data_IF_056292904401
#
_entry.id   IF_056292904401
#
_cell.length_a   1.000
_cell.length_b   1.000
_cell.length_c   1.000
_cell.angle_alpha   90.00
_cell.angle_beta   90.00
_cell.angle_gamma   90.00
#
_symmetry.space_group_name_H-M   'P 1'
#
loop_
_entity.id
_entity.type
_entity.pdbx_description
1 polymer ?
#
# COMPACT_ATOMS: atom_id res chain seq x y z
N UNK A 1 -9.40 -17.15 -3.54
CA UNK A 1 -8.12 -17.05 -2.18
C UNK A 1 -7.31 -16.26 -2.70
N UNK A 2 -6.41 -15.34 -1.62
CA UNK A 2 -5.32 -14.46 -2.08
C UNK A 2 -4.15 -15.35 -1.32
N UNK A 3 -2.70 -14.86 -2.10
CA UNK A 3 -1.67 -15.53 -2.12
C UNK A 3 -0.55 -14.91 -2.46
N UNK A 4 0.32 -15.23 -1.94
CA UNK A 4 1.52 -14.12 -2.11
C UNK A 4 1.95 -14.06 -3.61
N UNK A 5 1.54 -15.00 -4.71
CA UNK A 5 1.74 -14.69 -5.56
C UNK A 5 0.50 -13.80 -6.43
N UNK A 6 -0.74 -14.12 -6.58
CA UNK A 6 -1.53 -13.58 -7.01
C UNK A 6 -2.18 -12.27 -6.23
N UNK A 7 -1.58 -11.49 -5.17
CA UNK A 7 -1.74 -10.52 -4.71
C UNK A 7 -0.86 -9.54 -5.83
N UNK A 8 0.41 -9.44 -6.05
CA UNK A 8 1.01 -8.59 -7.34
C UNK A 8 0.68 -9.34 -8.88
N UNK A 9 1.19 -10.58 -9.04
CA UNK A 9 0.90 -10.96 -10.03
C UNK A 9 -0.35 -11.77 -10.56
N UNK A 10 -1.09 -11.13 -10.70
CA UNK A 10 -2.82 -11.70 -11.07
C UNK A 10 -3.47 -11.06 -12.69
N UNK A 11 -3.86 -11.61 -13.18
CA UNK A 11 -4.89 -11.50 -14.48
C UNK A 11 -5.72 -10.22 -14.37
N UNK A 12 -5.98 -9.69 -13.57
CA UNK A 12 -6.21 -8.21 -13.17
C UNK A 12 -5.41 -7.36 -13.08
N UNK A 13 -4.02 -7.26 -12.35
CA UNK A 13 -2.65 -6.61 -12.77
C UNK A 13 -2.41 -6.83 -14.62
N UNK A 14 -2.21 -7.97 -15.24
CA UNK A 14 -1.83 -8.07 -16.40
C UNK A 14 -3.00 -7.21 -17.41
N UNK A 15 -4.23 -7.63 -17.08
CA UNK A 15 -4.89 -6.61 -17.65
C UNK A 15 -5.01 -4.84 -17.92
N UNK A 16 -4.86 -3.99 -17.04
CA UNK A 16 -4.40 -3.46 -17.05
C UNK A 16 -3.23 -2.78 -17.48
N UNK A 17 -2.24 -3.35 -16.98
CA UNK A 17 -0.93 -3.67 -18.13
C UNK A 17 -0.76 -3.63 -19.19
N UNK A 18 -1.77 -4.46 -20.16
CA UNK A 18 -2.15 -4.57 -21.44
C UNK A 18 -2.97 -3.87 -21.86
N UNK A 19 -3.82 -2.79 -21.29
CA UNK A 19 -5.06 -1.96 -21.66
C UNK A 19 -5.89 -2.33 -21.72
N UNK A 20 -6.19 -3.80 -21.20
CA UNK A 20 -7.40 -4.54 -21.17
C UNK A 20 -8.69 -4.89 -21.48
N UNK A 21 -9.40 -5.23 -21.47
CA UNK A 21 -11.31 -4.46 -20.79
C UNK A 21 -11.08 -6.15 -19.77
N UNK A 22 -11.89 -5.21 -18.65
CA UNK A 22 -12.11 -6.49 -17.34
C UNK A 22 -12.22 -7.90 -17.80
N UNK A 23 -13.16 -7.72 -19.10
CA UNK A 23 -13.85 -9.08 -19.44
C UNK A 23 -12.94 -10.27 -20.22
N UNK A 24 -11.66 -9.52 -20.81
CA UNK A 24 -10.68 -10.35 -21.24
C UNK A 24 -10.56 -11.47 -20.35
N UNK A 25 -9.97 -12.65 -21.57
CA UNK A 25 -9.57 -13.84 -21.03
C UNK A 25 -7.97 -13.48 -20.64
N UNK A 26 -7.74 -13.97 -19.54
CA UNK A 26 -6.18 -13.66 -19.44
C UNK A 26 -5.38 -14.73 -18.59
N UNK A 27 -4.66 -15.52 -19.29
CA UNK A 27 -3.66 -16.53 -18.22
C UNK A 27 -2.37 -16.05 -17.92
N UNK A 28 -1.88 -16.75 -16.91
CA UNK A 28 -1.00 -16.18 -16.01
C UNK A 28 0.00 -17.80 -15.91
N UNK A 29 1.21 -17.23 -16.21
CA UNK A 29 2.58 -18.49 -15.54
C UNK A 29 3.52 -17.85 -15.10
N UNK A 30 4.24 -17.84 -13.98
CA UNK A 30 5.35 -17.54 -13.25
C UNK A 30 6.68 -18.49 -14.05
N UNK A 31 7.83 -16.92 -14.57
CA UNK A 31 8.99 -18.05 -14.54
C UNK A 31 9.88 -16.64 -14.04
N UNK A 32 11.18 -17.50 -13.53
CA UNK A 32 12.22 -16.70 -13.10
C UNK A 32 12.38 -15.37 -13.10
N UNK A 33 12.53 -14.81 -14.08
CA UNK A 33 12.39 -12.56 -14.04
C UNK A 33 11.30 -12.25 -14.48
N UNK A 34 10.75 -13.16 -15.03
CA UNK A 34 9.25 -12.76 -16.65
C UNK A 34 7.95 -12.80 -15.96
N UNK A 35 6.61 -12.72 -15.79
CA UNK A 35 5.58 -13.26 -16.15
C UNK A 35 5.20 -13.38 -17.21
N UNK A 36 4.84 -14.80 -18.02
CA UNK A 36 4.56 -15.23 -19.01
C UNK A 36 2.43 -15.09 -18.91
N UNK A 37 2.32 -14.48 -20.29
CA UNK A 37 0.92 -13.84 -20.22
C UNK A 37 0.58 -13.80 -21.67
N UNK A 38 -0.51 -15.39 -20.99
CA UNK A 38 -1.36 -15.45 -22.74
C UNK A 38 -2.92 -14.65 -22.50
N UNK A 39 -3.60 -14.30 -24.06
CA UNK A 39 -4.75 -13.55 -24.17
C UNK A 39 -5.18 -14.19 -25.39
N UNK A 40 -6.61 -14.75 -25.19
CA UNK A 40 -7.20 -15.44 -25.89
C UNK A 40 -6.88 -14.30 -27.44
N UNK A 41 -6.34 -15.17 -28.55
CA UNK A 41 -6.41 -14.98 -29.97
C UNK A 41 -5.33 -13.85 -29.74
N UNK A 42 -4.31 -13.60 -29.33
CA UNK A 42 -3.00 -13.25 -29.01
C UNK A 42 -1.79 -13.66 -29.19
N UNK A 43 -0.57 -13.37 -29.38
CA UNK A 43 0.61 -14.31 -29.54
C UNK A 43 0.97 -14.15 -27.76
N UNK A 44 1.43 -14.89 -26.82
CA UNK A 44 1.86 -14.47 -25.88
C UNK A 44 2.94 -13.67 -25.72
N UNK A 45 2.80 -12.78 -24.05
CA UNK A 45 4.04 -12.04 -23.76
C UNK A 45 4.39 -12.56 -22.29
N UNK A 46 6.01 -11.31 -22.49
CA UNK A 46 6.58 -11.65 -21.27
C UNK A 46 6.57 -10.84 -20.34
N UNK A 47 5.89 -10.23 -19.43
CA UNK A 47 5.67 -8.69 -18.51
C UNK A 47 7.17 -9.01 -17.86
N UNK A 48 8.39 -8.36 -17.23
CA UNK A 48 9.29 -8.22 -15.93
C UNK A 48 8.23 -8.34 -14.44
N UNK A 49 8.85 -8.97 -13.80
CA UNK A 49 8.21 -8.92 -12.56
C UNK A 49 8.35 -7.60 -11.87
N UNK A 50 9.13 -6.65 -12.28
CA UNK A 50 9.45 -5.10 -11.95
C UNK A 50 8.44 -4.67 -11.93
N UNK A 51 8.06 -4.91 -13.47
CA UNK A 51 6.61 -3.85 -13.54
C UNK A 51 5.49 -4.34 -12.95
N UNK A 52 5.72 -5.12 -13.06
CA UNK A 52 4.13 -5.49 -11.77
C UNK A 52 4.17 -4.94 -10.39
N UNK A 53 5.16 -5.15 -9.82
CA UNK A 53 5.66 -4.17 -8.70
C UNK A 53 5.27 -2.88 -8.62
N UNK A 54 5.96 -2.11 -9.39
CA UNK A 54 5.96 -0.50 -10.26
C UNK A 54 4.11 -0.68 -10.44
N UNK A 55 3.74 -1.22 -10.99
CA UNK A 55 1.91 -1.09 -11.41
C UNK A 55 1.27 -1.72 -9.77
N UNK A 56 1.79 -2.21 -8.97
CA UNK A 56 0.66 -2.67 -7.84
C UNK A 56 1.41 -1.14 -6.84
N UNK A 57 2.38 -0.70 -7.01
CA UNK A 57 2.08 0.49 -6.11
C UNK A 57 1.74 1.71 -6.68
N UNK A 58 1.54 2.10 -8.03
CA UNK A 58 0.73 2.79 -8.46
C UNK A 58 -0.73 2.96 -8.98
N UNK A 59 -1.07 1.38 -9.11
CA UNK A 59 -2.34 1.01 -8.36
C UNK A 59 -3.30 1.61 -7.37
N UNK A 60 -2.45 1.29 -6.13
CA UNK A 60 -3.14 1.64 -4.82
C UNK A 60 -2.60 3.18 -4.73
N UNK A 61 -1.57 3.46 -5.31
CA UNK A 61 -1.73 5.64 -5.23
C UNK A 61 -2.57 5.68 -5.95
N UNK A 62 -3.02 5.40 -7.21
CA UNK A 62 -4.18 6.02 -7.52
C UNK A 62 -5.63 6.06 -7.15
N UNK A 63 -5.37 4.42 -6.35
CA UNK A 63 -6.97 4.74 -5.55
C UNK A 63 -6.92 5.16 -4.24
N UNK A 64 -5.90 5.47 -3.64
CA UNK A 64 -5.70 6.31 -2.76
C UNK A 64 -6.34 7.53 -2.68
N UNK A 65 -6.00 8.29 -3.95
CA UNK A 65 -6.47 9.67 -4.40
C UNK A 65 -8.10 10.04 -4.30
N UNK A 66 -8.76 9.40 -4.08
CA UNK A 66 -10.37 9.69 -3.73
C UNK A 66 -10.61 9.73 -2.19
N UNK A 67 -9.86 9.09 -1.27
CA UNK A 67 -9.85 8.78 0.13
C UNK A 67 -9.99 10.12 0.72
N UNK A 68 -10.63 10.37 2.18
CA UNK A 68 -10.93 11.31 2.39
C UNK A 68 -9.87 10.95 4.02
N UNK A 69 -9.00 11.89 3.88
CA UNK A 69 -8.30 11.52 5.75
C UNK A 69 -8.33 12.46 6.71
N UNK A 70 -8.72 11.97 7.57
CA UNK A 70 -9.20 13.15 9.20
C UNK A 70 -8.28 12.70 10.22
N UNK A 71 -7.21 13.07 10.83
CA UNK A 71 -6.99 13.04 12.03
C UNK A 71 -7.25 13.02 13.12
N UNK A 72 -7.25 12.06 14.08
CA UNK A 72 -8.13 11.55 14.94
C UNK A 72 -7.57 12.81 16.42
N UNK A 73 -8.61 13.68 16.77
CA UNK A 73 -7.91 14.59 18.15
C UNK A 73 -7.57 13.88 19.10
N UNK A 74 -8.08 12.26 19.74
CA UNK A 74 -8.12 11.57 20.93
C UNK A 74 -7.28 10.85 20.61
N UNK A 75 -6.45 10.40 19.60
CA UNK A 75 -5.34 9.59 19.44
C UNK A 75 -4.22 9.72 18.84
N UNK A 76 -3.25 10.24 19.08
CA UNK A 76 -1.80 10.80 18.81
C UNK A 76 -1.10 9.91 17.48
N UNK A 77 -1.12 10.31 16.34
CA UNK A 77 -0.69 9.26 15.35
C UNK A 77 -1.28 8.71 14.52
N UNK A 78 -2.71 8.70 14.95
CA UNK A 78 -3.82 8.21 14.22
C UNK A 78 -4.90 8.97 13.21
N UNK A 79 -5.22 8.44 12.16
CA UNK A 79 -5.64 9.01 10.69
C UNK A 79 -7.27 7.64 11.00
N UNK A 80 -8.16 8.64 10.64
CA UNK A 80 -9.62 7.79 9.80
C UNK A 80 -9.24 7.84 8.55
N UNK A 81 -9.28 7.02 7.65
CA UNK A 81 -9.14 7.09 6.33
C UNK A 81 -10.94 6.94 5.77
N UNK A 82 -11.38 7.44 4.71
CA UNK A 82 -12.62 7.33 4.56
C UNK A 82 -12.78 7.04 2.68
N UNK A 83 -13.48 5.95 2.97
CA UNK A 83 -14.17 6.11 1.36
C UNK A 83 -15.24 6.09 1.10
N UNK A 84 -15.71 7.87 0.83
CA UNK A 84 -17.13 8.36 0.71
C UNK A 84 -18.06 7.63 -0.59
N UNK A 85 -17.47 6.45 -1.44
CA UNK A 85 -18.32 6.15 -2.67
C UNK A 85 -18.89 4.65 -2.14
N UNK A 86 -17.88 3.96 -0.86
CA UNK A 86 -18.36 2.67 -0.54
C UNK A 86 -19.15 2.61 0.91
N UNK A 87 -19.13 4.29 1.82
CA UNK A 87 -19.50 4.54 3.05
C UNK A 87 -18.35 3.24 3.78
N UNK A 88 -16.95 3.22 3.47
CA UNK A 88 -16.25 2.19 4.62
C UNK A 88 -15.42 3.14 5.12
N UNK A 89 -14.77 2.73 6.11
CA UNK A 89 -13.69 3.82 6.94
C UNK A 89 -12.30 3.08 7.71
N UNK A 90 -11.52 3.23 7.32
CA UNK A 90 -10.28 2.45 7.99
C UNK A 90 -9.35 3.44 9.34
N UNK A 91 -9.14 3.05 9.97
CA UNK A 91 -8.20 3.79 11.03
C UNK A 91 -6.32 3.02 10.59
N UNK A 92 -5.67 4.12 10.38
CA UNK A 92 -4.40 4.23 9.98
C UNK A 92 -3.60 4.80 11.00
N UNK A 93 -2.36 3.68 11.23
CA UNK A 93 -1.74 4.68 12.55
C UNK A 93 -0.29 4.80 11.99
N UNK A 94 0.40 5.86 12.11
CA UNK A 94 1.69 6.45 11.33
C UNK A 94 2.72 5.90 12.73
N UNK A 95 3.54 5.22 12.36
CA UNK A 95 4.84 4.48 13.37
C UNK A 95 5.83 5.17 12.55
N UNK A 96 7.44 5.12 13.51
CA UNK A 96 8.34 5.10 12.60
C UNK A 96 8.75 4.36 11.41
N UNK A 97 8.59 2.93 11.76
CA UNK A 97 8.76 1.88 10.82
C UNK A 97 7.86 1.58 9.98
N UNK A 98 6.66 2.65 9.68
CA UNK A 98 5.88 2.18 8.70
C UNK A 98 4.35 2.69 9.19
N UNK A 99 3.41 2.68 8.17
CA UNK A 99 1.94 3.03 8.38
C UNK A 99 1.14 1.75 8.35
N UNK A 100 0.36 2.01 9.50
CA UNK A 100 -0.56 0.51 9.99
C UNK A 100 -1.64 0.52 9.75
N UNK A 101 -2.49 -0.40 8.69
CA UNK A 101 -3.83 0.30 8.50
C UNK A 101 -4.73 -1.18 8.61
N UNK A 102 -6.02 -0.54 9.59
CA UNK A 102 -6.83 -2.44 9.82
C UNK A 102 -7.32 -3.18 8.42
N UNK A 103 -6.87 -2.69 7.08
CA UNK A 103 -7.49 -3.48 6.50
C UNK A 103 -6.75 -4.56 5.67
N UNK A 104 -7.63 -5.69 5.67
CA UNK A 104 -7.32 -6.63 4.98
C UNK A 104 -6.02 -6.59 3.78
N UNK A 105 -6.50 -5.80 2.98
CA UNK A 105 -4.86 -5.53 2.41
C UNK A 105 -4.07 -5.65 2.30
N UNK A 106 -3.90 -4.80 3.90
CA UNK A 106 -2.26 -4.36 4.46
C UNK A 106 -1.99 -5.65 5.23
N UNK A 107 -2.75 -6.59 5.57
CA UNK A 107 -2.96 -7.63 6.38
C UNK A 107 -2.07 -8.91 5.45
N UNK A 108 -2.63 -9.02 4.60
CA UNK A 108 -1.85 -9.81 3.60
C UNK A 108 -0.88 -9.38 3.10
N UNK A 109 -0.61 -8.35 3.02
CA UNK A 109 0.88 -7.83 2.00
C UNK A 109 1.37 -7.85 3.77
N UNK A 110 1.24 -7.46 4.89
CA UNK A 110 2.26 -7.89 6.06
C UNK A 110 2.60 -9.28 6.09
N UNK A 111 1.74 -10.30 5.57
CA UNK A 111 1.85 -11.70 6.22
C UNK A 111 2.72 -12.21 5.14
N UNK A 112 2.44 -11.79 3.90
CA UNK A 112 3.33 -12.40 2.30
C UNK A 112 4.71 -11.88 2.07
N UNK A 113 4.89 -10.50 2.84
CA UNK A 113 6.11 -9.96 2.45
C UNK A 113 6.87 -9.10 3.59
N UNK A 114 6.39 -9.30 4.69
CA UNK A 114 7.02 -8.70 6.17
C UNK A 114 7.19 -7.20 6.08
N UNK A 115 6.28 -6.42 5.12
CA UNK A 115 5.99 -5.01 4.87
C UNK A 115 5.13 -4.77 3.66
N UNK A 116 4.42 -3.90 4.28
CA UNK A 116 3.50 -3.42 2.91
C UNK A 116 2.69 -1.74 3.14
N UNK A 117 2.01 -1.59 2.26
CA UNK A 117 1.34 -0.55 2.01
C UNK A 117 0.09 -0.28 1.52
N UNK A 118 -0.98 -0.47 1.83
CA UNK A 118 -2.42 -0.27 1.59
C UNK A 118 -2.53 0.95 0.40
N UNK A 119 -3.67 1.06 0.63
CA UNK A 119 -4.71 2.38 -0.19
C UNK A 119 -4.37 3.18 0.69
N UNK A 120 -5.27 2.59 2.21
CA UNK A 120 -5.35 4.04 2.83
C UNK A 120 -3.71 4.29 3.26
N UNK A 121 -2.68 3.41 3.80
CA UNK A 121 -1.59 4.17 4.37
C UNK A 121 -1.34 5.29 3.22
N UNK A 122 -1.10 5.31 1.57
CA UNK A 122 -1.12 5.88 0.51
C UNK A 122 -1.63 6.94 0.75
N UNK A 123 -3.06 7.32 1.16
CA UNK A 123 -3.74 8.35 1.34
C UNK A 123 -2.89 8.99 2.57
N UNK A 124 -2.31 8.24 4.04
CA UNK A 124 -2.15 9.15 5.03
C UNK A 124 -0.88 9.92 4.47
N UNK A 125 0.12 8.59 3.70
CA UNK A 125 1.27 9.06 3.09
C UNK A 125 1.40 10.48 2.45
N UNK A 126 0.15 10.83 1.66
CA UNK A 126 0.16 11.95 1.12
C UNK A 126 -0.53 13.09 1.46
N UNK A 127 -1.45 12.91 2.62
CA UNK A 127 -1.54 14.18 3.63
C UNK A 127 -0.89 14.08 4.47
N UNK A 128 0.68 13.50 4.65
CA UNK A 128 1.70 13.83 5.48
C UNK A 128 2.72 14.62 4.58
N UNK A 129 2.24 14.81 2.83
CA UNK A 129 3.85 15.37 2.11
C UNK A 129 4.78 14.08 1.63
N UNK A 130 3.96 12.96 2.09
CA UNK A 130 5.42 11.91 1.41
C UNK A 130 4.70 10.72 0.15
N UNK A 131 5.70 10.97 -1.38
CA UNK A 131 5.29 10.02 -2.30
C UNK A 131 5.12 8.76 -1.88
N UNK A 132 6.32 8.30 -0.92
CA UNK A 132 6.09 6.86 -1.02
C UNK A 132 6.03 6.37 0.61
N UNK A 133 6.41 5.45 0.58
CA UNK A 133 6.51 4.34 1.68
C UNK A 133 7.85 4.83 2.19
N UNK A 134 9.02 4.10 0.78
CA UNK A 134 10.47 4.80 1.26
C UNK A 134 10.94 6.10 1.75
N UNK A 135 10.17 7.00 1.21
CA UNK A 135 10.24 8.99 1.24
C UNK A 135 10.11 8.87 2.62
N UNK A 136 8.93 8.35 3.13
CA UNK A 136 8.33 8.44 4.55
C UNK A 136 9.48 7.95 5.34
N UNK A 137 10.01 6.06 5.22
CA UNK A 137 11.16 5.88 6.01
C UNK A 137 12.20 6.41 5.83
N UNK A 138 12.84 6.97 5.11
CA UNK A 138 14.30 7.65 4.92
C UNK A 138 13.81 8.64 5.82
N UNK A 139 12.99 10.01 5.65
CA UNK A 139 12.38 10.64 6.40
C UNK A 139 12.77 10.42 7.95
N UNK A 140 11.75 9.06 8.34
CA UNK A 140 12.24 8.99 9.79
C UNK A 140 13.68 8.79 10.56
N UNK A 141 14.23 7.80 9.76
CA UNK A 141 15.90 7.36 9.87
C UNK A 141 16.67 8.73 10.48
N UNK A 142 16.45 10.23 9.07
CA UNK A 142 16.84 11.61 9.30
C UNK A 142 16.35 12.30 10.79
N UNK A 143 15.13 11.67 11.68
CA UNK A 143 15.10 12.33 12.59
C UNK A 143 16.30 11.94 14.03
N UNK A 144 16.89 12.90 14.49
CA UNK A 144 17.81 12.91 15.04
C UNK A 144 17.26 12.41 16.49
N UNK A 145 16.97 11.68 17.01
CA UNK A 145 16.09 10.92 18.75
C UNK A 145 17.05 12.27 19.43
N UNK A 146 15.93 13.46 19.10
CA UNK A 146 16.03 14.49 20.42
C UNK A 146 15.29 13.41 21.60
N UNK A 147 16.37 12.96 22.45
CA UNK A 147 16.46 12.54 23.85
C UNK A 147 15.00 13.53 24.13
N UNK A 148 13.96 12.82 24.67
CA UNK A 148 12.68 13.48 25.11
C UNK A 148 13.24 13.37 26.87
N UNK A 149 13.46 15.06 27.15
CA UNK A 149 14.12 15.07 28.90
C UNK A 149 12.98 14.36 29.47
N UNK A 150 13.39 13.41 30.67
CA UNK A 150 12.65 12.91 31.24
C UNK A 150 11.55 14.36 31.93
N UNK A 151 10.53 14.04 31.67
CA UNK A 151 9.28 15.18 32.49
C UNK A 151 9.86 14.94 33.83
N UNK A 152 10.69 16.04 34.27
CA UNK A 152 10.54 16.49 35.87
C UNK A 152 9.66 15.56 36.62
N UNK A 153 10.01 14.60 38.39
CA UNK A 153 9.40 14.06 38.35
C UNK A 153 8.77 15.33 39.80
N UNK A 154 7.39 15.51 39.52
CA UNK A 154 6.70 16.34 40.04
C UNK A 154 5.19 16.33 40.18
N UNK A 155 4.44 14.97 41.40
CA UNK A 155 3.06 15.28 41.86
C UNK A 155 3.63 14.20 42.79
N UNK A 156 4.62 14.23 44.50
CA UNK A 156 4.02 13.36 44.98
C UNK A 156 3.71 14.48 45.84
N UNK A 157 2.26 14.88 46.22
CA UNK A 157 1.75 15.18 47.30
C UNK A 157 0.76 14.45 48.11
#
# INVERSE_FOLDING_TARGET
>A
MVNAFNIVYSAAAARRLLGLKSSAPVEIKDFKSVIWVWVKGQRPTFISKAAFKQHFADWRKAQSKGLKVTERLDIANHYTVRNLHKDTAYVVEKRPDGVFCTCDDLNNQLEFFGRGCCKHGYAVLAHLGFASLSDYLNAQKVIPIRKVAEAPAAYAA
#
